data_IF_032656887157
#
_entry.id   IF_032656887157
#
_cell.length_a   1.000
_cell.length_b   1.000
_cell.length_c   1.000
_cell.angle_alpha   90.00
_cell.angle_beta   90.00
_cell.angle_gamma   90.00
#
_symmetry.space_group_name_H-M   'P 1'
#
loop_
_entity.id
_entity.type
_entity.pdbx_description
1 polymer ?
#
# COMPACT_ATOMS: atom_id res chain seq x y z
N UNK A 1 7.31 -21.33 -4.99
CA UNK A 1 8.15 -21.27 -3.48
C UNK A 1 8.19 -20.09 -2.66
N UNK A 2 9.08 -19.13 -3.47
CA UNK A 2 9.24 -17.98 -2.76
C UNK A 2 7.70 -17.07 -2.47
N UNK A 3 6.82 -17.09 -3.20
CA UNK A 3 4.92 -16.71 -2.29
C UNK A 3 4.83 -17.46 -0.86
N UNK A 4 4.99 -18.67 -1.48
CA UNK A 4 4.87 -19.15 0.23
C UNK A 4 5.79 -18.75 1.45
N UNK A 5 7.12 -18.64 1.11
CA UNK A 5 7.91 -17.87 1.85
C UNK A 5 7.65 -16.31 2.48
N UNK A 6 7.16 -15.98 1.59
CA UNK A 6 6.95 -14.45 1.56
C UNK A 6 5.33 -14.67 2.38
N UNK A 7 4.34 -14.97 2.50
CA UNK A 7 3.35 -15.44 3.45
C UNK A 7 4.08 -15.96 4.71
N UNK A 8 4.67 -16.77 5.09
CA UNK A 8 5.41 -17.39 5.88
C UNK A 8 5.81 -16.54 6.89
N UNK A 9 6.67 -15.53 6.06
CA UNK A 9 7.48 -14.09 6.54
C UNK A 9 6.54 -12.80 7.45
N UNK A 10 5.52 -12.99 6.38
CA UNK A 10 3.69 -11.91 6.62
C UNK A 10 3.23 -12.22 7.74
N UNK A 11 3.47 -13.75 8.12
CA UNK A 11 2.49 -14.19 9.28
C UNK A 11 3.67 -13.97 10.53
N UNK A 12 5.15 -14.23 10.50
CA UNK A 12 5.64 -14.09 11.17
C UNK A 12 6.16 -12.49 11.91
N UNK A 13 5.68 -11.30 11.44
CA UNK A 13 5.36 -10.13 11.64
C UNK A 13 7.15 -9.24 10.36
N UNK A 14 7.50 -10.11 9.47
CA UNK A 14 8.72 -9.84 9.13
C UNK A 14 8.30 -8.95 7.80
N UNK A 15 7.43 -7.83 7.87
CA UNK A 15 6.56 -7.02 7.09
C UNK A 15 8.05 -6.96 5.62
N UNK A 16 9.47 -6.18 5.99
CA UNK A 16 10.03 -6.24 4.95
C UNK A 16 10.50 -7.17 3.91
N UNK A 17 11.39 -8.12 4.85
CA UNK A 17 11.23 -9.16 3.72
C UNK A 17 10.26 -9.88 3.29
N UNK A 18 8.96 -9.91 3.30
CA UNK A 18 7.50 -10.24 2.34
C UNK A 18 7.56 -9.57 2.24
N UNK A 19 7.91 -7.99 1.81
CA UNK A 19 7.50 -6.68 0.73
C UNK A 19 8.54 -7.38 -0.34
N UNK A 20 9.53 -7.40 0.02
CA UNK A 20 10.63 -7.83 -0.93
C UNK A 20 10.76 -9.09 -2.21
N UNK A 21 9.66 -10.07 -1.23
CA UNK A 21 9.44 -11.19 -2.33
C UNK A 21 7.74 -10.74 -2.87
N UNK A 22 7.32 -10.32 -2.65
CA UNK A 22 6.33 -9.84 -2.99
C UNK A 22 5.97 -8.93 -4.61
N UNK A 23 7.19 -8.05 -3.95
CA UNK A 23 7.51 -7.01 -5.05
C UNK A 23 8.22 -7.70 -6.37
N UNK A 24 9.05 -8.28 -5.78
CA UNK A 24 9.72 -9.54 -6.90
C UNK A 24 9.20 -10.10 -7.79
N UNK A 25 7.84 -11.31 -6.78
CA UNK A 25 7.12 -11.74 -7.86
C UNK A 25 5.87 -11.76 -8.47
N UNK A 26 5.56 -9.78 -8.27
CA UNK A 26 4.61 -9.30 -8.20
C UNK A 26 3.14 -10.28 -8.14
N UNK A 27 3.60 -10.25 -6.69
CA UNK A 27 2.03 -10.80 -5.97
C UNK A 27 1.24 -10.07 -5.11
N UNK A 28 0.36 -9.96 -6.64
CA UNK A 28 -0.74 -9.16 -6.15
C UNK A 28 -1.47 -9.00 -4.84
N UNK A 29 -1.78 -10.22 -4.14
CA UNK A 29 -2.45 -10.45 -2.64
C UNK A 29 -1.36 -9.88 -1.43
N UNK A 30 -0.32 -10.06 -1.65
CA UNK A 30 0.92 -9.90 -0.88
C UNK A 30 1.10 -8.66 -0.75
N UNK A 31 1.31 -7.73 -1.82
CA UNK A 31 1.12 -6.36 -1.70
C UNK A 31 -0.02 -5.84 -1.09
N UNK A 32 -0.89 -6.42 -1.77
CA UNK A 32 -2.42 -5.41 -1.07
C UNK A 32 -2.67 -5.56 0.82
N UNK A 33 -1.91 -6.68 0.99
CA UNK A 33 -1.92 -6.95 2.55
C UNK A 33 -0.66 -6.14 2.95
N UNK A 34 0.33 -5.89 2.68
CA UNK A 34 1.53 -5.32 3.09
C UNK A 34 0.81 -3.83 2.69
N UNK A 35 0.17 -3.16 1.87
CA UNK A 35 -0.24 -2.15 1.69
C UNK A 35 -1.00 -1.89 2.94
N UNK A 36 -2.16 -2.56 3.10
CA UNK A 36 -2.73 -2.49 4.32
C UNK A 36 -1.90 -2.23 5.65
N UNK A 37 -1.20 -2.87 5.72
CA UNK A 37 -0.71 -2.84 6.93
C UNK A 37 0.32 -0.96 7.00
N UNK A 38 0.84 -0.82 6.07
CA UNK A 38 1.24 1.03 6.05
C UNK A 38 0.41 1.33 6.22
N UNK A 39 -1.23 1.09 4.72
CA UNK A 39 -2.34 2.34 5.85
C UNK A 39 -2.66 2.45 7.27
N UNK A 40 -3.00 1.54 7.90
CA UNK A 40 -3.79 1.29 8.95
C UNK A 40 -2.85 1.01 10.11
N UNK A 41 -1.43 0.57 10.02
CA UNK A 41 -0.85 0.45 11.22
C UNK A 41 0.35 1.25 11.29
N UNK A 42 0.76 1.63 9.97
CA UNK A 42 1.86 2.27 10.21
C UNK A 42 1.45 3.88 9.90
N UNK A 43 0.65 4.48 9.39
CA UNK A 43 -0.25 5.75 8.66
C UNK A 43 0.60 6.23 8.15
N UNK A 44 1.46 4.95 7.40
CA UNK A 44 2.23 5.37 6.01
C UNK A 44 1.63 5.50 4.89
N UNK A 45 0.89 6.41 4.45
CA UNK A 45 -0.05 6.36 3.10
C UNK A 45 0.56 6.78 1.81
N UNK A 46 1.54 6.95 1.72
CA UNK A 46 2.06 7.05 1.00
C UNK A 46 3.00 5.74 0.47
N UNK A 47 3.83 5.11 1.49
CA UNK A 47 3.95 3.57 0.97
C UNK A 47 2.95 2.81 0.45
N UNK A 48 1.93 2.97 1.30
CA UNK A 48 0.66 2.28 1.02
C UNK A 48 0.32 1.91 -0.14
N UNK A 49 0.36 3.50 -1.17
CA UNK A 49 0.03 4.12 -2.06
C UNK A 49 0.36 3.54 -3.32
N UNK A 50 1.82 3.44 -2.86
CA UNK A 50 3.07 2.77 -3.76
C UNK A 50 2.91 1.21 -4.20
N UNK A 51 2.52 0.27 -2.84
CA UNK A 51 2.22 -0.68 -3.39
C UNK A 51 0.81 -0.95 -3.58
N UNK A 52 -0.11 -0.23 -3.48
CA UNK A 52 -1.48 -0.80 -4.26
C UNK A 52 -1.47 -0.17 -5.78
N UNK A 53 -0.31 0.45 -6.27
CA UNK A 53 -0.32 0.68 -7.34
C UNK A 53 0.58 -0.24 -7.95
N UNK A 54 1.33 -0.75 -7.74
CA UNK A 54 2.22 -2.47 -7.71
C UNK A 54 1.43 -3.63 -8.23
N UNK A 55 0.82 -3.39 -7.22
CA UNK A 55 -0.90 -4.48 -6.77
C UNK A 55 -1.87 -4.11 -8.33
N UNK A 56 -1.98 -2.88 -8.69
CA UNK A 56 -3.00 -2.63 -9.68
C UNK A 56 -4.51 -2.83 -8.82
N UNK A 57 -4.77 -2.00 -7.57
CA UNK A 57 -5.68 -1.86 -6.72
C UNK A 57 -6.62 -1.18 -6.56
N UNK A 58 -6.88 -0.64 -8.15
CA UNK A 58 -7.86 0.78 -8.48
C UNK A 58 -8.84 0.83 -7.53
N UNK A 59 -9.15 0.32 -6.19
CA UNK A 59 -10.39 0.74 -5.04
C UNK A 59 -9.43 1.62 -4.57
N UNK A 60 -8.47 0.96 -4.24
CA UNK A 60 -7.46 1.74 -2.95
C UNK A 60 -6.68 2.80 -3.54
N UNK A 61 -6.46 3.21 -4.85
CA UNK A 61 -6.15 4.03 -5.29
C UNK A 61 -6.77 4.99 -5.36
N UNK A 62 -7.94 4.83 -6.26
CA UNK A 62 -8.89 5.89 -6.55
C UNK A 62 -9.73 6.53 -4.88
N UNK A 63 -9.51 5.86 -4.00
CA UNK A 63 -10.00 6.22 -2.22
C UNK A 63 -9.07 6.86 -1.87
N UNK A 64 -7.47 6.94 -2.21
CA UNK A 64 -6.56 7.79 -1.53
C UNK A 64 -6.91 8.67 -2.62
N UNK A 65 -6.50 8.65 -3.79
CA UNK A 65 -6.13 9.91 -4.85
C UNK A 65 -7.65 10.38 -4.51
N UNK A 66 -8.44 10.25 -4.44
CA UNK A 66 -9.39 11.20 -4.34
C UNK A 66 -9.76 12.11 -2.41
N UNK A 67 -9.05 11.41 -1.94
CA UNK A 67 -9.24 11.95 -0.37
C UNK A 67 -8.06 13.29 -0.61
N UNK A 68 -6.70 12.52 -1.27
CA UNK A 68 -6.12 13.60 -1.32
C UNK A 68 -6.21 14.99 -2.38
N UNK A 69 -6.97 14.74 -3.60
CA UNK A 69 -7.01 15.62 -4.37
C UNK A 69 -8.25 16.63 -3.80
N UNK A 70 -9.23 16.25 -2.21
CA UNK A 70 -9.89 16.77 -1.63
C UNK A 70 -8.91 17.89 -1.11
N UNK A 71 -8.15 17.18 -0.40
CA UNK A 71 -7.13 18.32 0.88
C UNK A 71 -6.62 19.28 0.38
N UNK A 72 -6.24 18.87 -1.15
CA UNK A 72 -5.22 20.17 -1.88
C UNK A 72 -6.79 20.91 -2.47
N UNK A 73 -7.86 20.63 -2.92
CA UNK A 73 -8.85 21.77 -2.84
C UNK A 73 -9.09 22.54 -1.74
N UNK A 74 -9.45 22.01 -0.29
CA UNK A 74 -9.75 22.78 0.64
C UNK A 74 -8.64 24.12 0.56
N UNK A 75 -7.39 23.55 0.76
CA UNK A 75 -6.25 24.42 1.12
C UNK A 75 -6.28 25.65 -0.29
N UNK A 76 -6.31 25.14 -1.63
CA UNK A 76 -6.31 26.32 -2.44
C UNK A 76 -7.72 27.27 -2.09
N UNK A 77 -8.77 26.76 -1.22
CA UNK A 77 -9.40 27.50 -1.17
C UNK A 77 -9.63 28.35 0.04
N UNK A 78 -8.89 27.64 1.09
CA UNK A 78 -8.39 28.72 2.48
C UNK A 78 -7.42 29.48 2.23
N UNK A 79 -6.74 29.74 1.24
CA UNK A 79 -5.41 30.80 0.74
C UNK A 79 -6.32 31.70 -0.49
N UNK A 80 -7.41 32.24 -0.21
CA UNK A 80 -8.58 32.98 -0.88
C UNK A 80 -9.30 33.83 -0.01
#
# INVERSE_FOLDING_TARGET
>A
MLIRKGNELLNDGDIEKAEKIFVTTAYKDGLIRIGDYYYFDQKNVFKALNLYLEAKYEKRIRELTERMALVLKNWLNEGN
#
